data_IF_220109951277
#
_entry.id   IF_220109951277
#
_cell.length_a   1.000
_cell.length_b   1.000
_cell.length_c   1.000
_cell.angle_alpha   90.00
_cell.angle_beta   90.00
_cell.angle_gamma   90.00
#
_symmetry.space_group_name_H-M   'P 1'
#
loop_
_entity.id
_entity.type
_entity.pdbx_description
1 polymer ?
#
# COMPACT_ATOMS: atom_id res chain seq x y z
N UNK A 1 -17.65 -7.14 8.94
CA UNK A 1 -16.50 -7.05 9.23
C UNK A 1 -15.43 -7.52 8.49
N UNK A 2 -15.59 -8.43 7.29
CA UNK A 2 -14.65 -8.90 6.69
C UNK A 2 -14.50 -8.87 5.44
N UNK A 3 -15.90 -8.16 4.44
CA UNK A 3 -15.63 -8.04 3.09
C UNK A 3 -15.00 -6.69 3.51
N UNK A 4 -15.41 -5.84 3.90
CA UNK A 4 -15.14 -4.17 4.28
C UNK A 4 -14.15 -4.51 4.19
N UNK A 5 -13.19 -4.81 4.74
CA UNK A 5 -11.64 -4.66 5.52
C UNK A 5 -10.99 -5.37 4.38
N UNK A 6 -11.39 -6.21 3.28
CA UNK A 6 -11.05 -7.06 2.15
C UNK A 6 -10.75 -6.81 1.47
N UNK A 7 -12.41 -5.32 1.10
CA UNK A 7 -12.41 -4.05 0.15
C UNK A 7 -11.48 -3.03 0.26
N UNK A 8 -10.95 -2.55 1.57
CA UNK A 8 -10.06 -1.74 1.96
C UNK A 8 -8.76 -2.00 1.67
N UNK A 9 -8.77 -3.23 1.94
CA UNK A 9 -7.07 -3.58 1.62
C UNK A 9 -6.93 -3.75 0.17
N UNK A 10 -7.90 -3.85 -0.51
CA UNK A 10 -7.35 -4.49 -2.11
C UNK A 10 -7.57 -2.53 -2.81
N UNK A 11 -8.39 -1.79 -2.39
CA UNK A 11 -8.18 -0.31 -2.53
C UNK A 11 -7.26 0.07 -2.61
N UNK A 12 -6.58 -0.34 -1.12
CA UNK A 12 -5.63 0.57 -0.60
C UNK A 12 -4.56 0.23 -1.78
N UNK A 13 -4.34 -1.42 -1.67
CA UNK A 13 -3.51 -2.10 -2.79
C UNK A 13 -2.87 -1.57 -4.28
N UNK A 14 -4.16 -1.56 -4.48
CA UNK A 14 -4.31 -0.79 -6.14
C UNK A 14 -4.09 0.15 -5.91
N UNK A 15 -4.31 1.68 -5.13
CA UNK A 15 -3.54 2.99 -5.13
C UNK A 15 -2.64 2.87 -5.07
N UNK A 16 -1.87 2.25 -3.95
CA UNK A 16 -0.64 2.19 -4.09
C UNK A 16 0.61 1.32 -5.40
N UNK A 17 0.36 0.26 -5.84
CA UNK A 17 0.37 0.09 -6.74
C UNK A 17 0.41 0.58 -8.24
N UNK A 18 -1.02 1.61 -8.55
CA UNK A 18 -1.40 2.86 -9.81
C UNK A 18 0.09 3.62 -9.34
N UNK A 19 0.09 4.47 -8.06
CA UNK A 19 1.07 5.41 -7.55
C UNK A 19 2.58 5.40 -8.00
N UNK A 20 2.64 4.06 -7.44
CA UNK A 20 4.33 3.42 -7.75
C UNK A 20 4.48 3.19 -9.38
N UNK A 21 3.30 2.27 -9.82
CA UNK A 21 3.80 2.07 -11.32
C UNK A 21 3.63 3.81 -12.36
N UNK A 22 2.77 4.65 -12.30
CA UNK A 22 3.04 5.92 -12.53
C UNK A 22 4.24 6.42 -12.26
N UNK A 23 4.83 6.74 -11.08
CA UNK A 23 5.99 7.12 -10.47
C UNK A 23 7.22 6.65 -11.37
N UNK A 24 7.15 5.52 -11.18
CA UNK A 24 8.06 4.54 -12.15
C UNK A 24 8.50 4.68 -13.46
N UNK A 25 6.90 5.17 -14.18
CA UNK A 25 6.76 5.03 -15.33
C UNK A 25 7.45 6.31 -15.90
N UNK A 26 7.16 7.44 -15.34
CA UNK A 26 7.57 8.84 -15.28
C UNK A 26 9.11 9.10 -15.30
N UNK A 27 9.52 8.08 -14.18
CA UNK A 27 11.07 8.69 -13.68
C UNK A 27 11.98 7.67 -13.76
N UNK A 28 11.35 6.11 -13.99
CA UNK A 28 12.53 5.14 -13.56
C UNK A 28 12.48 4.55 -15.04
N UNK A 29 11.52 4.59 -15.85
CA UNK A 29 11.50 3.66 -17.31
C UNK A 29 10.44 2.82 -17.29
N UNK A 30 10.31 1.62 -17.52
CA UNK A 30 10.40 0.10 -17.60
C UNK A 30 10.26 -0.63 -16.11
N UNK A 31 8.89 -0.28 -15.18
CA UNK A 31 8.87 -1.26 -14.07
C UNK A 31 9.17 -2.28 -14.19
N UNK A 32 9.19 -3.48 -13.44
CA UNK A 32 8.89 -4.42 -13.63
C UNK A 32 7.64 -4.80 -12.46
N UNK A 33 6.89 -5.73 -12.76
CA UNK A 33 5.57 -6.43 -12.54
C UNK A 33 6.04 -6.49 -10.85
N UNK A 34 7.00 -7.15 -10.83
CA UNK A 34 7.78 -7.51 -9.07
C UNK A 34 8.25 -6.00 -8.43
N UNK A 35 8.99 -5.15 -8.82
CA UNK A 35 9.03 -3.88 -8.31
C UNK A 35 7.70 -3.20 -7.82
N UNK A 36 6.91 -3.08 -8.96
CA UNK A 36 5.78 -2.11 -8.22
C UNK A 36 4.94 -2.79 -7.20
N UNK A 37 4.59 -4.19 -7.42
CA UNK A 37 4.07 -5.25 -6.58
C UNK A 37 4.17 -5.13 -5.20
N UNK A 38 5.88 -5.54 -4.70
CA UNK A 38 6.67 -5.75 -3.94
C UNK A 38 6.75 -4.35 -2.70
N UNK A 39 6.70 -3.20 -3.67
CA UNK A 39 6.80 -1.82 -3.18
C UNK A 39 5.68 -1.69 -2.65
N UNK A 40 4.32 -1.89 -3.38
CA UNK A 40 3.16 -1.39 -3.16
C UNK A 40 2.69 -2.41 -1.75
N UNK A 41 3.18 -3.62 -1.77
CA UNK A 41 2.79 -4.64 -0.47
C UNK A 41 3.36 -4.08 0.40
N UNK A 42 4.92 -3.48 0.35
CA UNK A 42 5.74 -2.79 1.83
C UNK A 42 4.27 -1.95 2.27
N UNK A 43 4.22 -1.11 0.82
CA UNK A 43 3.64 0.13 1.65
C UNK A 43 2.58 -0.04 2.29
N UNK A 44 1.32 -0.64 1.64
CA UNK A 44 0.24 -1.45 2.60
C UNK A 44 0.25 -2.10 3.91
N UNK A 45 1.50 -2.84 3.74
CA UNK A 45 2.24 -3.20 5.11
C UNK A 45 2.48 -2.20 6.44
N UNK A 46 3.01 -1.01 5.86
CA UNK A 46 3.35 0.42 6.89
C UNK A 46 1.75 1.06 6.87
N UNK A 47 0.85 1.36 5.95
CA UNK A 47 -0.21 1.74 6.41
C UNK A 47 -1.14 0.82 7.87
N UNK A 48 -1.43 -0.43 7.78
CA UNK A 48 -1.65 -1.16 8.87
C UNK A 48 -1.14 -0.89 9.76
N UNK A 49 0.55 -1.54 10.24
CA UNK A 49 1.28 -0.46 10.85
C UNK A 49 1.09 0.64 11.61
N UNK A 50 1.52 1.74 10.51
CA UNK A 50 1.07 2.90 11.30
C UNK A 50 -0.26 3.21 11.63
N UNK A 51 -1.69 2.45 11.48
CA UNK A 51 -2.88 2.84 11.78
C UNK A 51 -2.54 1.89 13.38
N UNK A 52 -1.50 0.79 13.32
CA UNK A 52 -2.03 0.22 14.61
C UNK A 52 -0.88 0.76 15.33
N UNK A 53 0.36 1.93 15.19
CA UNK A 53 1.00 2.22 16.12
C UNK A 53 0.01 3.36 16.40
N UNK A 54 -0.67 4.48 15.24
CA UNK A 54 -1.85 4.91 15.71
C UNK A 54 -3.05 4.84 17.20
N UNK A 55 -2.92 4.04 16.87
CA UNK A 55 -3.96 3.35 17.49
C UNK A 55 -3.49 3.21 19.01
N UNK A 56 -2.23 2.40 19.17
CA UNK A 56 -1.85 2.39 20.49
C UNK A 56 -1.14 4.09 21.09
N UNK A 57 -0.68 4.54 20.19
CA UNK A 57 -0.27 6.04 20.47
C UNK A 57 -1.63 6.45 21.26
N UNK A 58 -2.84 6.66 20.72
CA UNK A 58 -4.24 7.20 20.97
C UNK A 58 -4.81 6.79 22.09
N UNK A 59 -4.34 5.55 22.95
CA UNK A 59 -4.64 4.45 23.09
C UNK A 59 -4.23 4.05 24.63
N UNK A 60 -2.77 3.69 24.37
CA UNK A 60 -1.96 3.14 25.38
C UNK A 60 -1.21 1.62 24.76
#
# INVERSE_FOLDING_TARGET
MILRELFIFIAAFAAFASAIAAYLAVFHGAPSFKEITSTAGAAVIGLYVGRYLQHRLNHG
#
